data_IF_932535238959
#
_entry.id   IF_932535238959
#
_cell.length_a   1.000
_cell.length_b   1.000
_cell.length_c   1.000
_cell.angle_alpha   90.00
_cell.angle_beta   90.00
_cell.angle_gamma   90.00
#
_symmetry.space_group_name_H-M   'P 1'
#
loop_
_entity.id
_entity.type
_entity.pdbx_description
1 polymer ?
#
# COMPACT_ATOMS: atom_id res chain seq x y z
N UNK A 1 -28.90 -31.43 -0.58
CA UNK A 1 -27.47 -30.04 -0.60
C UNK A 1 -27.73 -29.01 0.68
N UNK A 2 -28.86 -28.28 1.12
CA UNK A 2 -28.94 -27.86 2.34
C UNK A 2 -28.32 -28.36 3.42
N UNK A 3 -28.06 -29.53 3.98
CA UNK A 3 -28.53 -30.22 5.40
C UNK A 3 -26.44 -30.34 5.15
N UNK A 4 -25.67 -30.02 3.79
CA UNK A 4 -24.09 -30.89 4.15
C UNK A 4 -23.26 -29.45 4.22
N UNK A 5 -23.53 -28.60 4.02
CA UNK A 5 -23.10 -26.87 4.37
C UNK A 5 -23.30 -26.40 6.30
N UNK A 6 -24.18 -27.33 6.80
CA UNK A 6 -24.09 -26.76 8.36
C UNK A 6 -23.49 -27.40 9.59
N UNK A 7 -23.00 -28.02 8.94
CA UNK A 7 -21.75 -29.14 10.21
C UNK A 7 -20.04 -28.11 9.98
N UNK A 8 -20.35 -27.96 8.79
CA UNK A 8 -19.04 -27.55 8.87
C UNK A 8 -17.67 -26.37 8.86
N UNK A 9 -18.30 -25.26 9.34
CA UNK A 9 -18.77 -24.01 9.39
C UNK A 9 -18.56 -23.52 10.71
N UNK A 10 -18.03 -23.16 11.55
CA UNK A 10 -18.33 -22.17 12.91
C UNK A 10 -18.10 -21.06 12.95
N UNK A 11 -19.70 -20.99 12.49
CA UNK A 11 -20.54 -19.32 13.02
C UNK A 11 -19.83 -18.32 13.81
N UNK A 12 -19.52 -19.30 15.19
CA UNK A 12 -18.31 -18.61 15.92
C UNK A 12 -17.40 -18.05 15.90
N UNK A 13 -16.79 -18.97 15.06
CA UNK A 13 -15.39 -18.73 14.44
C UNK A 13 -15.21 -17.54 13.50
N UNK A 14 -16.15 -17.63 12.57
CA UNK A 14 -16.19 -16.58 11.32
C UNK A 14 -16.54 -14.96 12.17
N UNK A 15 -17.21 -15.04 13.23
CA UNK A 15 -17.74 -13.94 13.84
C UNK A 15 -16.61 -13.39 14.54
N UNK A 16 -15.69 -14.19 15.24
CA UNK A 16 -14.57 -13.68 16.19
C UNK A 16 -13.44 -13.17 14.57
N UNK A 17 -13.02 -13.76 14.09
CA UNK A 17 -12.22 -13.68 13.34
C UNK A 17 -12.72 -11.96 12.70
N UNK A 18 -13.96 -12.10 12.04
CA UNK A 18 -14.62 -10.59 11.49
C UNK A 18 -14.47 -9.84 12.03
N UNK A 19 -14.53 -9.72 13.72
CA UNK A 19 -14.45 -8.63 14.67
C UNK A 19 -12.79 -8.54 14.57
N UNK A 20 -12.09 -10.00 14.83
CA UNK A 20 -10.43 -9.68 14.72
C UNK A 20 -9.85 -8.82 13.58
N UNK A 21 -9.88 -9.48 12.13
CA UNK A 21 -9.21 -8.86 11.16
C UNK A 21 -10.18 -7.31 10.93
N UNK A 22 -11.66 -7.13 11.34
CA UNK A 22 -11.62 -5.79 11.55
C UNK A 22 -11.50 -4.52 12.30
N UNK A 23 -10.97 -4.88 13.43
CA UNK A 23 -10.10 -4.38 14.62
C UNK A 23 -8.71 -4.08 13.66
N UNK A 24 -8.24 -4.91 13.20
CA UNK A 24 -6.61 -4.33 13.25
C UNK A 24 -6.43 -3.86 11.86
N UNK A 25 -7.74 -3.71 10.34
CA UNK A 25 -7.31 -3.16 9.61
C UNK A 25 -8.24 -1.64 9.80
N UNK A 26 -8.96 -1.81 9.97
CA UNK A 26 -10.39 -0.32 9.96
C UNK A 26 -9.78 0.57 9.99
N UNK A 27 -9.23 1.32 11.04
CA UNK A 27 -8.70 2.63 11.49
C UNK A 27 -7.46 3.11 11.13
N UNK A 28 -6.75 2.19 10.76
CA UNK A 28 -5.18 2.22 9.96
C UNK A 28 -5.79 2.33 7.97
N UNK A 29 -6.74 1.60 7.60
CA UNK A 29 -7.03 1.88 6.36
C UNK A 29 -7.73 3.52 5.83
N UNK A 30 -9.13 3.96 7.14
CA UNK A 30 -8.97 5.21 7.01
C UNK A 30 -8.46 6.26 7.14
N UNK A 31 -7.47 6.29 8.12
CA UNK A 31 -6.21 6.71 8.43
C UNK A 31 -5.50 7.26 6.94
N UNK A 32 -4.90 5.93 6.45
CA UNK A 32 -4.31 5.93 5.29
C UNK A 32 -5.04 6.69 4.04
N UNK A 33 -6.62 6.76 3.98
CA UNK A 33 -7.14 7.13 2.78
C UNK A 33 -7.21 8.80 2.45
N UNK A 34 -6.77 9.14 3.77
CA UNK A 34 -7.10 10.52 3.61
C UNK A 34 -5.73 11.37 3.35
N UNK A 35 -4.73 10.58 3.13
CA UNK A 35 -3.19 11.19 2.28
C UNK A 35 -3.48 10.77 1.19
N UNK A 36 -3.92 9.28 0.84
CA UNK A 36 -4.34 8.94 -0.55
C UNK A 36 -4.89 10.01 -1.23
N UNK A 37 -6.29 10.53 -0.88
CA UNK A 37 -6.93 10.98 -0.99
C UNK A 37 -7.02 12.61 -1.54
N UNK A 38 -5.65 13.21 -0.50
CA UNK A 38 -5.48 14.69 -0.96
C UNK A 38 -4.26 14.21 -2.22
N UNK A 39 -3.37 13.43 -1.83
CA UNK A 39 -2.20 12.89 -3.17
C UNK A 39 -3.71 13.17 -4.45
N UNK A 40 -5.04 12.17 -5.01
CA UNK A 40 -5.40 12.11 -5.86
C UNK A 40 -5.48 13.19 -6.48
N UNK A 41 -5.99 14.39 -5.51
CA UNK A 41 -7.17 15.55 -5.61
C UNK A 41 -6.28 16.90 -5.88
N UNK A 42 -4.90 16.62 -5.57
CA UNK A 42 -3.22 17.59 -6.24
C UNK A 42 -3.62 17.79 -7.69
N UNK A 43 -3.05 17.09 -8.14
CA UNK A 43 -2.63 17.08 -9.59
C UNK A 43 -4.39 17.34 -10.43
N UNK A 44 -4.83 16.33 -10.33
CA UNK A 44 -5.96 16.44 -10.31
C UNK A 44 -6.76 18.10 -10.68
N UNK A 45 -7.00 18.63 -9.34
CA UNK A 45 -7.48 19.66 -8.94
C UNK A 45 -6.93 20.94 -9.88
N UNK A 46 -5.15 21.04 -9.85
CA UNK A 46 -4.82 21.77 -10.64
C UNK A 46 -4.20 21.93 -11.80
N UNK A 47 -4.58 21.07 -12.67
CA UNK A 47 -4.72 20.64 -13.88
C UNK A 47 -5.98 21.44 -14.83
N UNK A 48 -6.82 21.08 -13.69
CA UNK A 48 -8.45 21.33 -13.91
C UNK A 48 -8.55 22.72 -13.65
N UNK A 49 -7.93 23.24 -12.54
CA UNK A 49 -8.28 24.96 -12.15
C UNK A 49 -7.52 25.60 -13.94
N UNK A 50 -6.10 24.94 -14.27
CA UNK A 50 -5.51 25.98 -15.21
C UNK A 50 -6.17 25.89 -16.59
N UNK A 51 -6.86 24.94 -16.74
CA UNK A 51 -7.82 24.31 -18.24
C UNK A 51 -9.17 24.68 -18.20
N UNK A 52 -9.36 25.96 -16.87
CA UNK A 52 -10.48 26.47 -16.89
C UNK A 52 -11.88 25.10 -16.71
N UNK A 53 -11.33 23.60 -16.91
CA UNK A 53 -12.07 22.78 -16.01
C UNK A 53 -12.53 22.11 -14.74
N UNK A 54 -12.28 23.35 -13.60
CA UNK A 54 -12.20 22.43 -12.70
C UNK A 54 -13.63 21.96 -11.87
N UNK A 55 -15.16 22.72 -12.50
CA UNK A 55 -16.36 21.66 -12.58
C UNK A 55 -16.18 20.05 -12.80
N UNK A 56 -15.19 20.09 -13.41
CA UNK A 56 -15.15 18.30 -13.82
C UNK A 56 -14.18 17.50 -12.91
N UNK A 57 -13.55 18.03 -11.55
CA UNK A 57 -13.20 17.30 -10.89
C UNK A 57 -13.33 16.48 -10.28
N UNK A 58 -15.30 16.74 -9.63
CA UNK A 58 -15.67 15.57 -9.41
C UNK A 58 -16.02 14.27 -9.72
N UNK A 59 -15.96 14.47 -11.24
CA UNK A 59 -16.01 13.69 -12.44
C UNK A 59 -14.46 12.52 -12.30
N UNK A 60 -13.56 13.29 -12.48
CA UNK A 60 -12.41 12.46 -12.20
C UNK A 60 -12.13 11.62 -10.85
N UNK A 61 -12.80 12.49 -9.88
CA UNK A 61 -12.52 12.23 -8.26
C UNK A 61 -13.23 10.40 -8.09
N UNK A 62 -14.91 10.71 -8.93
CA UNK A 62 -15.87 9.36 -8.50
C UNK A 62 -14.84 8.31 -9.92
N UNK A 63 -13.98 8.50 -10.88
CA UNK A 63 -13.12 7.01 -11.34
C UNK A 63 -12.17 6.56 -10.86
N UNK A 64 -10.94 7.73 -10.63
CA UNK A 64 -10.24 7.36 -9.54
C UNK A 64 -10.48 6.72 -7.72
N UNK A 65 -11.24 7.13 -7.73
CA UNK A 65 -11.23 7.13 -5.25
C UNK A 65 -12.19 5.98 -6.08
N UNK A 66 -13.59 6.02 -6.08
CA UNK A 66 -14.72 4.76 -6.65
C UNK A 66 -14.40 4.00 -7.34
N UNK A 67 -13.68 4.02 -8.52
CA UNK A 67 -13.72 2.96 -9.27
C UNK A 67 -11.91 1.84 -8.75
N UNK A 68 -11.02 2.80 -8.35
CA UNK A 68 -9.91 2.10 -8.50
C UNK A 68 -9.27 2.15 -7.03
N UNK A 69 -9.43 3.40 -6.50
CA UNK A 69 -8.61 3.60 -5.11
C UNK A 69 -8.81 3.07 -4.03
N UNK A 70 -10.10 3.10 -3.38
CA UNK A 70 -10.34 2.63 -2.53
C UNK A 70 -10.47 0.99 -2.65
N UNK A 71 -10.78 -0.07 -3.93
CA UNK A 71 -10.00 -1.37 -3.75
C UNK A 71 -8.67 -1.79 -3.26
N UNK A 72 -7.61 -0.74 -3.86
CA UNK A 72 -6.36 -0.64 -3.94
C UNK A 72 -5.93 -0.79 -2.48
N UNK A 73 -6.47 0.62 -1.67
CA UNK A 73 -6.19 0.83 -0.28
C UNK A 73 -6.92 -0.40 0.32
N UNK A 74 -7.93 -0.69 0.27
CA UNK A 74 -8.57 -2.13 0.91
C UNK A 74 -7.63 -3.15 0.40
N UNK A 75 -7.04 -3.35 -0.30
CA UNK A 75 -6.23 -4.85 -0.86
C UNK A 75 -4.99 -4.55 -0.53
N UNK A 76 -4.87 -3.28 -0.22
CA UNK A 76 -3.04 -3.41 0.11
C UNK A 76 -3.60 -3.43 2.09
N UNK A 77 -3.89 -2.82 2.69
CA UNK A 77 -4.20 -3.37 4.31
C UNK A 77 -4.76 -4.80 4.71
N UNK A 78 -5.72 -5.44 3.82
CA UNK A 78 -5.44 -6.80 3.77
C UNK A 78 -4.60 -7.75 3.59
N UNK A 79 -3.64 -7.55 2.46
CA UNK A 79 -2.18 -7.39 2.43
C UNK A 79 -1.27 -7.44 3.73
N UNK A 80 -1.19 -6.16 4.06
CA UNK A 80 -0.11 -6.10 5.22
C UNK A 80 -0.72 -5.96 6.22
N UNK A 81 -1.66 -5.68 6.44
CA UNK A 81 -2.30 -5.79 7.57
C UNK A 81 -3.21 -6.88 8.87
N UNK A 82 -4.01 -7.19 7.61
CA UNK A 82 -4.72 -8.24 8.01
C UNK A 82 -4.19 -9.80 7.76
N UNK A 83 -3.13 -9.42 6.52
CA UNK A 83 -2.68 -10.37 5.84
C UNK A 83 -1.64 -11.30 6.97
N UNK A 84 -0.76 -10.31 7.37
CA UNK A 84 0.18 -10.89 8.66
C UNK A 84 -0.34 -11.00 9.96
N UNK A 85 -1.42 -10.32 10.77
CA UNK A 85 -2.11 -10.69 11.43
C UNK A 85 -2.29 -11.78 11.41
N UNK A 86 -3.13 -13.04 10.31
CA UNK A 86 -3.75 -14.03 10.26
C UNK A 86 -2.15 -15.18 9.89
N UNK A 87 -0.93 -14.92 9.49
CA UNK A 87 0.26 -15.53 9.11
C UNK A 87 0.75 -14.96 10.45
N UNK A 88 0.37 -14.60 11.64
CA UNK A 88 1.43 -14.55 12.88
C UNK A 88 0.68 -15.38 13.35
N UNK A 89 -0.90 -15.32 13.55
CA UNK A 89 -1.69 -16.51 14.36
C UNK A 89 -1.69 -17.85 14.24
N UNK A 90 -1.56 -18.06 12.95
CA UNK A 90 -1.21 -19.35 12.37
C UNK A 90 -0.14 -20.12 12.78
N UNK A 91 1.32 -19.10 12.31
CA UNK A 91 2.30 -19.22 12.42
C UNK A 91 2.79 -19.82 13.84
N UNK A 92 2.11 -18.85 14.56
CA UNK A 92 2.17 -18.98 16.57
C UNK A 92 2.46 -20.07 16.50
N UNK A 93 0.96 -20.62 16.43
CA UNK A 93 -0.06 -22.07 16.70
C UNK A 93 1.19 -23.24 16.12
N UNK A 94 1.45 -22.94 14.76
CA UNK A 94 2.23 -24.21 14.27
C UNK A 94 3.53 -24.05 14.89
N UNK A 95 4.67 -22.90 15.59
CA UNK A 95 5.30 -23.13 15.84
C UNK A 95 5.52 -23.67 17.73
N UNK A 96 3.60 -23.87 18.08
CA UNK A 96 3.25 -24.19 18.99
C UNK A 96 2.95 -25.90 19.44
N UNK A 97 3.24 -26.25 17.81
CA UNK A 97 2.43 -27.44 17.70
C UNK A 97 1.35 -27.66 18.20
N UNK A 98 0.03 -26.42 18.23
CA UNK A 98 -1.05 -26.66 18.44
C UNK A 98 -1.61 -27.36 16.60
N UNK A 99 -1.36 -26.75 15.73
CA UNK A 99 -1.44 -27.50 14.49
C UNK A 99 -1.46 -28.86 14.28
N UNK A 100 -0.31 -29.02 14.47
CA UNK A 100 -0.31 -30.76 14.45
C UNK A 100 -0.64 -31.61 15.33
N UNK A 101 -1.12 -30.78 17.00
CA UNK A 101 -2.05 -32.05 17.47
C UNK A 101 -3.10 -31.83 17.23
N UNK A 102 -3.85 -30.90 16.45
CA UNK A 102 -5.20 -31.10 15.58
C UNK A 102 -4.99 -32.16 14.22
N UNK A 103 -4.15 -32.29 13.36
CA UNK A 103 -3.67 -33.17 12.48
C UNK A 103 -3.98 -34.98 13.24
N UNK A 104 -3.32 -34.70 14.13
CA UNK A 104 -3.27 -35.84 15.15
C UNK A 104 -4.39 -36.51 15.56
N UNK A 105 -4.84 -35.65 15.77
CA UNK A 105 -6.83 -35.73 16.85
C UNK A 105 -7.87 -35.65 15.42
N UNK A 106 -6.87 -36.24 14.17
CA UNK A 106 -7.87 -36.28 12.97
C UNK A 106 -9.16 -35.25 12.79
N UNK A 107 -8.77 -33.72 13.18
CA UNK A 107 -9.45 -32.69 12.42
C UNK A 107 -9.37 -32.44 11.22
N UNK A 108 -10.03 -31.95 10.71
CA UNK A 108 -9.44 -30.85 9.36
C UNK A 108 -9.00 -29.22 9.54
N UNK A 109 -7.29 -29.35 9.28
CA UNK A 109 -7.01 -28.25 9.49
C UNK A 109 -7.42 -26.93 8.62
N UNK A 110 -7.32 -26.86 7.57
CA UNK A 110 -8.50 -25.92 6.10
C UNK A 110 -9.79 -25.42 6.99
N UNK A 111 -10.53 -27.16 7.32
CA UNK A 111 -11.79 -26.89 7.56
C UNK A 111 -11.95 -25.53 8.78
N UNK A 112 -11.24 -25.84 9.88
CA UNK A 112 -11.42 -25.35 10.89
C UNK A 112 -10.68 -24.15 11.12
N UNK A 113 -9.24 -23.75 10.49
CA UNK A 113 -8.54 -22.45 10.16
C UNK A 113 -8.88 -21.71 9.34
N UNK A 114 -8.98 -22.38 8.35
CA UNK A 114 -8.74 -21.31 7.07
C UNK A 114 -10.12 -21.26 6.73
N UNK A 115 -10.76 -21.77 6.34
CA UNK A 115 -12.01 -21.59 5.63
C UNK A 115 -12.93 -20.11 6.90
N UNK A 116 -13.24 -20.40 8.19
CA UNK A 116 -13.65 -19.03 8.85
C UNK A 116 -13.33 -17.49 8.19
N UNK A 117 -11.47 -17.91 8.22
CA UNK A 117 -10.94 -16.71 8.04
C UNK A 117 -10.98 -16.20 6.74
N UNK A 118 -11.58 -16.90 5.77
CA UNK A 118 -11.50 -16.50 4.35
C UNK A 118 -12.94 -15.77 4.01
N UNK A 119 -13.77 -16.58 4.66
CA UNK A 119 -15.10 -15.73 4.86
C UNK A 119 -15.27 -14.45 5.73
N UNK A 120 -14.64 -14.24 6.86
CA UNK A 120 -14.51 -13.32 7.64
C UNK A 120 -13.79 -12.03 6.69
N UNK A 121 -12.12 -12.88 6.08
CA UNK A 121 -11.38 -11.66 4.84
C UNK A 121 -12.44 -11.04 4.39
N UNK A 122 -13.43 -11.56 3.32
CA UNK A 122 -14.34 -11.38 2.03
C UNK A 122 -15.58 -10.09 2.57
N UNK A 123 -15.97 -10.68 4.22
CA UNK A 123 -17.18 -9.57 4.53
C UNK A 123 -16.25 -8.58 5.03
N UNK A 124 -15.20 -8.19 5.85
CA UNK A 124 -14.32 -7.41 6.03
C UNK A 124 -14.30 -6.59 5.50
N UNK A 125 -13.38 -6.92 3.71
CA UNK A 125 -13.00 -6.38 2.66
C UNK A 125 -14.43 -5.04 2.26
N UNK A 126 -15.31 -6.03 2.49
CA UNK A 126 -16.40 -5.23 1.64
C UNK A 126 -16.74 -3.70 2.37
N UNK A 127 -17.20 -4.35 3.44
CA UNK A 127 -17.43 -3.04 4.46
C UNK A 127 -16.49 -2.27 4.52
N UNK A 128 -15.24 -2.61 4.75
CA UNK A 128 -14.00 -1.78 4.66
C UNK A 128 -13.70 -0.87 3.12
N UNK A 129 -13.79 -1.55 1.97
CA UNK A 129 -14.01 -0.60 0.57
C UNK A 129 -14.88 0.20 0.71
N UNK A 130 -16.04 -0.24 1.42
CA UNK A 130 -17.23 0.93 1.02
C UNK A 130 -16.41 2.04 2.23
N UNK A 131 -16.44 2.02 3.38
CA UNK A 131 -15.68 2.96 4.49
C UNK A 131 -14.67 3.89 3.77
N UNK A 132 -13.83 3.18 3.31
CA UNK A 132 -12.85 3.90 2.34
C UNK A 132 -13.16 4.92 1.43
N UNK A 133 -14.07 4.22 0.61
CA UNK A 133 -14.81 4.69 -0.44
C UNK A 133 -15.13 6.13 -0.07
N UNK A 134 -15.73 6.24 1.09
CA UNK A 134 -16.88 7.38 1.68
C UNK A 134 -15.40 8.36 2.37
N UNK A 135 -14.30 7.58 3.08
CA UNK A 135 -13.51 9.12 3.25
C UNK A 135 -12.54 9.42 2.58
N UNK A 136 -12.13 8.45 1.66
CA UNK A 136 -11.74 8.95 -0.24
C UNK A 136 -12.41 10.24 -0.53
N UNK A 137 -13.51 9.75 -1.05
CA UNK A 137 -14.55 11.10 -1.40
C UNK A 137 -14.03 12.47 -0.70
N UNK A 138 -14.90 11.87 0.56
CA UNK A 138 -14.69 13.67 1.48
C UNK A 138 -13.25 14.21 1.82
N UNK A 139 -11.89 13.51 1.60
CA UNK A 139 -10.86 14.04 1.48
C UNK A 139 -10.49 14.93 0.24
N UNK A 140 -11.00 14.41 -0.60
CA UNK A 140 -10.56 15.00 -2.21
C UNK A 140 -11.86 16.10 -2.17
N UNK A 141 -13.24 16.09 -1.72
CA UNK A 141 -13.83 17.01 -1.09
C UNK A 141 -13.36 18.22 -0.90
N UNK A 142 -12.96 17.94 0.35
CA UNK A 142 -12.61 18.79 1.55
C UNK A 142 -11.34 19.99 0.97
N UNK A 143 -10.43 19.56 -0.29
CA UNK A 143 -8.92 19.95 -0.48
C UNK A 143 -9.42 20.33 -1.78
N UNK A 144 -10.19 20.08 -3.10
CA UNK A 144 -10.68 20.61 -3.90
C UNK A 144 -11.79 22.21 -3.87
N UNK A 145 -12.75 22.54 -2.15
CA UNK A 145 -12.97 23.15 -2.02
C UNK A 145 -12.64 24.34 -1.03
N UNK A 146 -11.51 23.70 0.16
CA UNK A 146 -11.13 24.78 0.82
C UNK A 146 -9.81 25.12 0.68
N UNK A 147 -9.00 24.15 -0.17
CA UNK A 147 -7.57 24.14 -0.70
C UNK A 147 -7.31 25.18 -1.96
N UNK A 148 -8.19 24.47 -2.98
CA UNK A 148 -8.26 25.37 -4.53
C UNK A 148 -9.70 26.08 -4.84
N UNK A 149 -10.45 26.40 -3.74
CA UNK A 149 -11.30 27.01 -3.99
C UNK A 149 -12.36 26.74 -5.04
N UNK A 150 -12.79 25.48 -5.25
CA UNK A 150 -13.22 25.50 -6.59
C UNK A 150 -15.13 25.37 -6.06
N UNK A 151 -15.36 25.61 -6.97
CA UNK A 151 -17.37 25.79 -6.61
C UNK A 151 -18.13 23.86 -5.71
N UNK A 152 -18.85 24.00 -4.81
CA UNK A 152 -18.93 22.54 -4.49
C UNK A 152 -19.86 21.90 -5.02
N UNK A 153 -21.13 22.85 -5.47
CA UNK A 153 -22.08 22.20 -6.60
C UNK A 153 -21.70 22.26 -7.78
N UNK A 154 -20.61 22.38 -8.26
CA UNK A 154 -20.23 21.83 -9.73
C UNK A 154 -19.52 20.74 -9.19
N UNK A 155 -18.54 20.48 -8.03
CA UNK A 155 -17.53 18.98 -7.46
C UNK A 155 -19.32 18.31 -7.49
N UNK A 156 -20.53 18.12 -7.11
CA UNK A 156 -21.44 17.46 -6.38
C UNK A 156 -21.94 17.00 -7.57
N UNK A 157 -22.22 17.93 -8.14
CA UNK A 157 -22.68 17.99 -10.12
C UNK A 157 -22.44 16.70 -10.70
N UNK A 158 -20.83 17.28 -11.05
CA UNK A 158 -20.06 15.83 -12.07
C UNK A 158 -19.90 14.96 -11.34
N UNK A 159 -19.35 14.94 -10.06
CA UNK A 159 -19.63 13.56 -8.94
C UNK A 159 -20.64 12.29 -9.29
N UNK A 160 -21.48 13.23 -8.85
CA UNK A 160 -23.01 11.89 -9.16
C UNK A 160 -23.63 12.06 -10.44
N UNK A 161 -23.07 12.93 -11.32
CA UNK A 161 -23.46 12.48 -12.88
C UNK A 161 -22.43 11.32 -13.33
N UNK A 162 -21.13 11.20 -12.94
CA UNK A 162 -20.12 10.61 -13.86
C UNK A 162 -19.75 9.10 -12.67
N UNK A 163 -20.63 9.42 -11.42
CA UNK A 163 -20.17 8.09 -10.43
C UNK A 163 -21.37 7.42 -10.96
N UNK A 164 -20.92 6.28 -11.17
CA UNK A 164 -21.84 5.13 -11.82
C UNK A 164 -22.07 4.12 -10.23
N UNK A 165 -23.13 3.23 -10.31
CA UNK A 165 -22.73 2.16 -9.17
C UNK A 165 -22.42 1.37 -9.82
N UNK A 166 -22.32 1.11 -11.24
CA UNK A 166 -20.98 -0.44 -11.54
C UNK A 166 -19.92 0.19 -10.74
N UNK A 167 -19.69 1.38 -11.01
CA UNK A 167 -17.48 1.31 -10.38
C UNK A 167 -17.72 0.96 -8.91
N UNK A 168 -18.19 1.25 -8.11
CA UNK A 168 -18.10 0.65 -6.90
C UNK A 168 -18.90 -0.53 -6.52
N UNK A 169 -19.44 -1.24 -7.72
CA UNK A 169 -19.93 -2.56 -7.64
C UNK A 169 -18.58 -3.47 -7.72
N UNK A 170 -17.59 -2.99 -8.97
CA UNK A 170 -16.46 -3.51 -9.65
C UNK A 170 -15.35 -3.41 -8.39
N UNK A 171 -15.68 -2.10 -7.77
CA UNK A 171 -14.17 -1.91 -6.52
C UNK A 171 -14.59 -2.96 -5.52
N UNK A 172 -15.84 -3.64 -4.72
CA UNK A 172 -15.92 -4.29 -3.98
C UNK A 172 -15.81 -5.93 -4.42
N UNK A 173 -15.82 -6.00 -5.68
CA UNK A 173 -15.58 -7.20 -6.70
C UNK A 173 -13.79 -7.45 -6.18
N UNK A 174 -13.72 -6.43 -6.92
CA UNK A 174 -11.80 -6.40 -6.34
C UNK A 174 -11.25 -6.37 -5.27
N UNK A 175 -11.72 -5.64 -4.29
CA UNK A 175 -11.71 -5.74 -2.82
C UNK A 175 -11.81 -7.07 -1.93
N UNK A 176 -13.25 -7.77 -2.53
CA UNK A 176 -13.31 -9.37 -1.84
C UNK A 176 -12.29 -10.65 -2.67
N UNK A 177 -11.89 -9.44 -4.12
CA UNK A 177 -10.99 -10.91 -4.97
C UNK A 177 -9.78 -10.35 -4.00
N UNK A 178 -9.07 -9.66 -3.75
CA UNK A 178 -7.54 -9.44 -3.35
C UNK A 178 -7.74 -10.09 -2.13
N UNK A 179 -8.08 -9.59 -0.92
CA UNK A 179 -8.92 -9.93 -0.04
C UNK A 179 -8.69 -11.58 0.69
N UNK A 180 -9.54 -12.12 -0.57
CA UNK A 180 -9.36 -13.63 -0.86
C UNK A 180 -8.56 -14.63 -1.30
N UNK A 181 -7.30 -13.59 -1.97
CA UNK A 181 -6.04 -13.92 -2.50
C UNK A 181 -4.95 -13.24 -1.09
N UNK A 182 -5.16 -12.43 -0.79
CA UNK A 182 -4.09 -12.47 0.46
C UNK A 182 -4.41 -13.43 1.96
N UNK A 183 -5.49 -13.49 1.72
CA UNK A 183 -5.93 -14.83 2.95
C UNK A 183 -5.45 -15.79 2.57
N UNK A 184 -5.66 -16.43 1.27
CA UNK A 184 -5.34 -17.69 0.87
C UNK A 184 -3.41 -17.52 1.57
N UNK A 185 -3.26 -16.68 1.08
CA UNK A 185 -1.69 -16.86 0.92
C UNK A 185 -1.42 -16.68 2.68
N UNK A 186 -1.84 -16.00 3.08
CA UNK A 186 -1.51 -15.71 4.55
C UNK A 186 -1.77 -16.63 5.03
N UNK A 187 -2.58 -17.51 5.43
CA UNK A 187 -3.06 -18.87 5.94
C UNK A 187 -2.06 -19.58 5.53
N UNK A 188 -1.22 -19.84 3.94
CA UNK A 188 -0.69 -20.85 3.83
C UNK A 188 1.24 -20.30 3.78
N UNK A 189 1.27 -19.46 4.43
CA UNK A 189 2.46 -19.23 4.52
C UNK A 189 2.33 -19.39 6.31
N UNK A 190 1.29 -19.12 7.46
CA UNK A 190 0.93 -19.19 8.47
C UNK A 190 1.46 -20.78 9.00
N UNK A 191 0.97 -21.49 8.24
CA UNK A 191 0.64 -22.95 8.44
C UNK A 191 1.63 -23.42 7.99
N UNK A 192 2.79 -22.93 6.72
CA UNK A 192 3.97 -23.25 6.62
C UNK A 192 5.34 -22.88 7.74
N UNK A 193 4.89 -22.21 8.74
CA UNK A 193 5.69 -20.94 9.52
C UNK A 193 7.17 -22.41 9.82
N UNK A 194 8.32 -22.45 9.98
CA UNK A 194 9.56 -23.38 10.61
C UNK A 194 10.52 -22.21 11.12
N UNK A 195 11.44 -23.14 12.41
CA UNK A 195 12.30 -22.47 12.27
C UNK A 195 12.31 -21.19 14.04
N UNK A 196 10.85 -21.56 14.95
CA UNK A 196 10.91 -21.11 15.57
C UNK A 196 10.43 -18.95 15.58
N UNK A 197 10.88 -18.17 16.22
CA UNK A 197 10.03 -17.17 16.12
C UNK A 197 10.89 -16.31 14.67
N UNK A 198 11.93 -16.23 14.93
CA UNK A 198 12.48 -16.04 13.29
C UNK A 198 11.73 -16.51 12.13
N UNK A 199 11.23 -17.71 12.12
CA UNK A 199 10.14 -18.60 11.38
C UNK A 199 8.81 -18.05 10.76
N UNK A 200 8.29 -17.37 12.22
CA UNK A 200 7.23 -16.87 11.74
C UNK A 200 6.90 -15.35 11.11
N UNK A 201 8.40 -14.47 11.60
CA UNK A 201 8.11 -13.07 10.91
C UNK A 201 8.78 -13.14 9.58
N UNK A 202 9.32 -14.45 8.73
CA UNK A 202 9.97 -14.75 7.54
C UNK A 202 8.47 -15.52 6.81
N UNK A 203 8.01 -15.77 7.97
CA UNK A 203 6.11 -16.54 6.78
C UNK A 203 5.44 -15.30 6.51
N UNK A 204 5.48 -14.01 7.40
CA UNK A 204 4.89 -13.09 7.50
C UNK A 204 5.19 -12.26 6.21
N UNK A 205 6.33 -11.93 6.30
CA UNK A 205 7.00 -11.33 4.76
C UNK A 205 7.39 -12.18 3.53
N UNK A 206 6.99 -13.45 3.71
CA UNK A 206 6.38 -13.97 2.30
C UNK A 206 5.35 -14.56 2.13
N UNK A 207 4.49 -13.63 2.88
CA UNK A 207 3.15 -13.45 3.01
C UNK A 207 2.13 -12.32 2.07
N UNK A 208 3.44 -11.17 2.52
CA UNK A 208 2.89 -10.05 2.10
C UNK A 208 3.90 -9.53 0.52
N UNK A 209 5.31 -10.21 0.51
CA UNK A 209 5.81 -10.55 -0.78
C UNK A 209 5.55 -12.04 -1.52
N UNK A 210 5.92 -11.96 -2.96
CA UNK A 210 5.70 -12.82 -3.46
C UNK A 210 7.00 -13.30 -3.43
N UNK A 211 7.40 -14.80 -2.85
CA UNK A 211 8.35 -15.22 -3.34
C UNK A 211 8.98 -16.33 -2.01
N UNK A 212 9.20 -17.40 -2.11
CA UNK A 212 9.59 -18.55 -0.95
C UNK A 212 11.12 -18.57 -1.28
N UNK A 213 12.30 -17.92 -0.42
CA UNK A 213 13.54 -18.09 -0.64
C UNK A 213 14.78 -18.11 -1.47
N UNK A 214 14.02 -18.04 -2.93
CA UNK A 214 14.51 -17.63 -4.13
C UNK A 214 14.66 -16.75 -5.01
N UNK A 215 15.24 -15.32 -4.83
CA UNK A 215 15.99 -14.41 -4.97
C UNK A 215 16.84 -13.80 -4.57
N UNK A 216 18.16 -14.46 -3.81
CA UNK A 216 18.99 -13.16 -2.83
C UNK A 216 19.32 -11.99 -2.95
N UNK A 217 18.62 -11.86 -1.75
CA UNK A 217 20.12 -10.64 -0.64
C UNK A 217 19.98 -9.05 -1.41
N UNK A 218 18.83 -8.89 -2.62
CA UNK A 218 19.35 -7.92 -3.11
C UNK A 218 18.18 -7.51 -4.27
N UNK A 219 18.39 -8.64 -5.02
CA UNK A 219 16.90 -8.74 -6.05
C UNK A 219 15.94 -8.28 -6.00
N UNK A 220 15.39 -9.10 -4.82
CA UNK A 220 14.27 -9.12 -4.76
C UNK A 220 13.47 -8.02 -4.47
N UNK A 221 13.65 -6.69 -3.50
CA UNK A 221 12.87 -5.87 -3.43
C UNK A 221 13.06 -4.75 -5.05
N UNK A 222 13.67 -5.01 -5.82
CA UNK A 222 13.79 -4.97 -7.20
C UNK A 222 12.71 -5.17 -8.07
N UNK A 223 12.32 -6.66 -7.82
CA UNK A 223 11.57 -6.88 -8.42
C UNK A 223 9.86 -7.04 -8.08
N UNK A 224 9.78 -6.64 -6.80
CA UNK A 224 8.19 -5.79 -6.07
C UNK A 224 8.51 -4.81 -6.66
N UNK A 225 9.70 -3.87 -6.53
CA UNK A 225 9.09 -2.76 -7.20
C UNK A 225 9.10 -2.25 -8.37
N UNK A 226 9.82 -2.94 -9.01
CA UNK A 226 9.10 -3.13 -10.86
C UNK A 226 8.07 -3.26 -10.57
N UNK A 227 7.14 -4.58 -10.24
CA UNK A 227 5.75 -5.14 -10.28
C UNK A 227 4.98 -3.98 -9.79
N UNK A 228 4.92 -3.24 -8.67
CA UNK A 228 3.97 -2.51 -8.16
C UNK A 228 4.23 -1.22 -8.56
N UNK A 229 5.54 -0.97 -9.32
CA UNK A 229 5.65 0.45 -10.22
C UNK A 229 4.90 0.52 -11.57
N UNK A 230 5.08 -0.53 -12.35
CA UNK A 230 4.38 -0.85 -13.49
C UNK A 230 2.88 -1.08 -13.34
N UNK A 231 2.25 -1.90 -12.37
CA UNK A 231 0.82 -2.21 -11.97
C UNK A 231 0.53 -0.30 -11.72
N UNK A 232 0.61 0.04 -10.42
CA UNK A 232 0.22 1.31 -10.21
C UNK A 232 0.50 2.30 -11.07
N UNK A 233 1.37 2.13 -12.24
CA UNK A 233 1.44 3.67 -13.36
C UNK A 233 0.37 3.50 -14.67
N UNK A 234 0.21 1.72 -14.69
CA UNK A 234 -0.71 1.50 -15.40
C UNK A 234 -2.04 2.12 -15.31
N UNK A 235 -2.66 1.52 -13.99
CA UNK A 235 -3.77 2.13 -13.38
C UNK A 235 -3.91 4.00 -13.57
N UNK A 236 -2.69 4.17 -13.30
CA UNK A 236 -2.31 5.98 -13.33
C UNK A 236 -2.96 6.51 -14.86
N UNK A 237 -2.25 5.76 -15.50
CA UNK A 237 -3.25 5.98 -17.46
C UNK A 237 -4.24 5.59 -18.07
N UNK A 238 -4.90 4.34 -17.34
CA UNK A 238 -6.30 4.65 -17.78
C UNK A 238 -7.04 5.84 -17.23
N UNK A 239 -6.55 5.99 -15.82
CA UNK A 239 -7.24 6.73 -14.74
C UNK A 239 -7.22 8.50 -15.66
N UNK A 240 -6.21 8.49 -16.12
CA UNK A 240 -5.59 9.46 -16.33
C UNK A 240 -6.35 10.09 -17.85
N UNK A 241 -5.99 8.99 -18.73
CA UNK A 241 -6.67 9.30 -20.34
C UNK A 241 -8.24 9.62 -19.66
N UNK A 242 -8.64 8.43 -19.26
CA UNK A 242 -10.16 8.64 -19.01
C UNK A 242 -10.69 10.13 -18.14
N UNK A 243 -10.34 10.59 -17.52
CA UNK A 243 -10.60 11.96 -16.98
C UNK A 243 -10.20 12.77 -18.12
N UNK A 244 -9.70 13.16 -18.48
CA UNK A 244 -9.06 13.84 -19.19
C UNK A 244 -9.82 14.07 -20.85
N UNK A 245 -9.94 12.94 -20.88
CA UNK A 245 -11.12 12.32 -22.17
C UNK A 245 -12.64 12.87 -22.24
N UNK A 246 -13.04 13.37 -20.98
CA UNK A 246 -14.43 14.21 -20.30
C UNK A 246 -13.91 15.71 -20.56
N UNK A 247 -12.96 16.21 -20.68
CA UNK A 247 -12.90 17.20 -21.30
C UNK A 247 -12.15 17.46 -22.66
N UNK A 248 -11.54 16.61 -23.39
CA UNK A 248 -11.22 16.41 -24.73
C UNK A 248 -10.04 16.81 -24.60
N UNK A 249 -9.25 16.73 -23.44
CA UNK A 249 -7.47 17.03 -23.54
C UNK A 249 -7.01 15.80 -23.30
N UNK A 250 -6.97 14.64 -24.09
CA UNK A 250 -6.50 13.78 -23.80
C UNK A 250 -4.63 13.38 -23.48
N UNK A 251 -4.19 14.57 -24.85
CA UNK A 251 -3.06 15.30 -24.89
C UNK A 251 -2.03 15.40 -23.98
N UNK A 252 -3.05 15.74 -22.83
CA UNK A 252 -2.14 16.23 -21.79
C UNK A 252 -2.15 15.15 -20.42
N UNK A 253 -2.60 13.92 -21.11
CA UNK A 253 -2.11 12.68 -19.90
C UNK A 253 -0.61 12.52 -19.77
N UNK A 254 0.23 12.73 -21.01
CA UNK A 254 1.90 12.98 -20.90
C UNK A 254 2.36 13.95 -19.68
N UNK A 255 1.81 14.88 -19.38
CA UNK A 255 1.86 15.91 -18.38
C UNK A 255 1.36 15.26 -17.24
N UNK A 256 0.47 15.03 -17.02
CA UNK A 256 -0.09 14.28 -15.74
C UNK A 256 0.69 13.06 -15.67
N UNK A 257 1.05 11.90 -16.10
CA UNK A 257 1.89 10.88 -16.16
C UNK A 257 3.43 11.39 -15.80
N UNK A 258 4.24 12.46 -15.85
CA UNK A 258 4.99 13.22 -15.83
C UNK A 258 5.29 13.26 -14.19
N UNK A 259 4.24 14.41 -14.08
CA UNK A 259 4.18 14.72 -12.70
C UNK A 259 3.32 13.80 -11.27
N UNK A 260 2.32 13.08 -11.54
CA UNK A 260 1.83 12.10 -10.89
C UNK A 260 2.87 10.70 -10.42
N UNK A 261 3.43 10.63 -11.93
CA UNK A 261 4.40 9.39 -11.59
C UNK A 261 5.77 9.85 -10.95
N UNK A 262 6.25 10.87 -10.85
CA UNK A 262 7.43 11.95 -10.27
C UNK A 262 7.23 12.21 -9.32
N UNK A 263 6.19 12.64 -8.88
CA UNK A 263 6.13 13.16 -7.74
C UNK A 263 5.50 12.93 -6.29
N UNK A 264 5.03 11.41 -6.70
CA UNK A 264 4.00 10.91 -5.82
C UNK A 264 3.99 9.50 -5.84
N UNK A 265 3.89 8.82 -7.35
CA UNK A 265 3.29 7.47 -7.09
C UNK A 265 4.96 6.69 -7.33
N UNK A 266 6.04 7.18 -7.64
CA UNK A 266 7.47 6.43 -7.16
C UNK A 266 7.55 6.38 -6.25
N UNK A 267 7.67 7.12 -5.45
CA UNK A 267 8.32 7.65 -3.84
C UNK A 267 7.27 6.62 -3.29
N UNK A 268 6.44 7.22 -3.62
CA UNK A 268 5.07 6.20 -2.65
C UNK A 268 5.16 4.44 -2.17
N UNK A 269 5.48 4.00 -3.62
CA UNK A 269 5.37 2.79 -4.37
C UNK A 269 6.94 1.69 -3.75
N UNK A 270 8.28 3.12 -3.79
CA UNK A 270 8.98 2.36 -3.40
C UNK A 270 8.96 2.47 -1.76
N UNK A 271 8.73 3.34 -0.96
CA UNK A 271 8.48 3.57 0.34
C UNK A 271 8.04 1.95 0.73
N UNK A 272 6.50 1.33 0.22
CA UNK A 272 5.64 0.74 0.78
C UNK A 272 5.89 -0.78 0.72
N UNK A 273 6.96 -0.73 -0.89
CA UNK A 273 7.97 -1.83 -1.13
C UNK A 273 8.84 -2.17 0.12
N UNK A 274 9.71 -1.50 0.27
CA UNK A 274 10.77 -1.54 1.47
C UNK A 274 10.17 -1.69 2.52
N UNK A 275 8.83 -0.88 3.24
CA UNK A 275 8.25 -1.06 4.28
C UNK A 275 7.83 -2.65 4.28
N UNK A 276 7.12 -3.17 3.58
CA UNK A 276 6.67 -4.88 3.30
C UNK A 276 7.72 -5.54 3.51
N UNK A 277 9.11 -5.58 2.81
CA UNK A 277 10.14 -6.46 2.29
C UNK A 277 10.76 -6.33 3.21
N UNK A 278 11.69 -5.09 3.37
CA UNK A 278 13.20 -5.08 4.42
C UNK A 278 12.62 -4.56 5.73
N UNK A 279 12.01 -3.54 5.86
CA UNK A 279 11.04 -3.41 7.25
C UNK A 279 11.00 -4.39 8.30
N UNK A 280 10.25 -5.38 7.73
CA UNK A 280 9.33 -6.51 8.38
C UNK A 280 10.63 -7.40 9.08
N UNK A 281 11.38 -7.85 8.02
CA UNK A 281 12.69 -8.03 8.06
C UNK A 281 13.56 -7.59 8.88
N UNK A 282 13.70 -6.07 9.44
CA UNK A 282 14.69 -5.24 10.24
C UNK A 282 13.74 -5.88 11.38
N UNK A 283 12.52 -5.42 11.78
CA UNK A 283 11.66 -5.52 13.15
C UNK A 283 11.97 -7.42 13.32
N UNK A 284 11.95 -7.84 12.37
CA UNK A 284 11.92 -9.36 12.89
C UNK A 284 13.57 -10.07 13.21
N UNK A 285 14.16 -9.59 12.40
CA UNK A 285 15.82 -9.56 13.10
C UNK A 285 16.14 -9.01 14.53
N UNK A 286 15.72 -7.67 14.53
CA UNK A 286 15.79 -6.92 15.94
C UNK A 286 15.16 -7.81 17.04
N UNK A 287 14.30 -8.12 16.68
CA UNK A 287 12.91 -8.98 17.29
C UNK A 287 13.72 -10.25 18.04
N UNK A 288 13.90 -10.79 17.22
CA UNK A 288 14.37 -11.89 17.66
C UNK A 288 15.91 -11.93 18.35
N UNK A 289 16.45 -10.79 17.84
CA UNK A 289 17.82 -10.86 18.89
C UNK A 289 17.07 -10.35 20.49
N UNK A 290 16.51 -9.48 20.38
CA UNK A 290 15.68 -9.33 21.89
C UNK A 290 15.27 -10.07 22.47
N UNK A 291 14.79 -11.40 21.84
CA UNK A 291 13.77 -12.09 22.79
C UNK A 291 14.71 -13.60 22.95
N UNK A 292 16.25 -13.58 22.71
CA UNK A 292 17.32 -14.57 22.25
C UNK A 292 17.90 -13.83 23.43
N UNK A 293 17.81 -12.83 23.67
CA UNK A 293 18.98 -11.75 25.10
C UNK A 293 20.26 -11.56 23.64
N UNK A 294 20.18 -11.70 22.83
CA UNK A 294 21.26 -10.86 21.90
C UNK A 294 21.35 -9.47 22.18
N UNK A 295 20.63 -8.48 22.26
CA UNK A 295 20.95 -7.41 22.40
C UNK A 295 21.20 -7.07 24.49
N UNK A 296 20.95 -8.17 24.67
CA UNK A 296 21.28 -7.86 26.60
C UNK A 296 22.95 -8.00 26.37
N UNK A 297 23.71 -9.33 24.97
CA UNK A 297 24.73 -9.74 25.28
C UNK A 297 25.69 -8.31 24.65
N UNK A 298 25.14 -7.83 23.93
CA UNK A 298 25.36 -6.34 23.20
C UNK A 298 25.90 -5.63 24.44
N UNK A 299 25.16 -5.09 24.91
CA UNK A 299 24.89 -4.22 26.01
C UNK A 299 25.97 -4.89 27.39
N UNK A 300 26.10 -5.74 27.50
CA UNK A 300 27.04 -6.22 28.27
C UNK A 300 28.77 -6.02 28.17
N UNK A 301 28.41 -6.60 26.50
CA UNK A 301 30.11 -6.09 25.85
C UNK A 301 30.26 -4.95 25.99
N UNK A 302 29.37 -3.64 26.40
CA UNK A 302 29.40 -2.49 26.16
C UNK A 302 29.12 -1.69 25.20
N UNK A 303 28.68 -2.59 24.43
CA UNK A 303 28.06 -1.70 22.64
C UNK A 303 27.08 -1.11 22.79
N UNK A 304 27.36 -0.13 22.19
CA UNK A 304 25.87 0.91 21.98
C UNK A 304 24.91 -0.19 21.38
N UNK A 305 23.81 -0.50 21.39
CA UNK A 305 23.02 -1.58 20.49
C UNK A 305 21.65 -1.05 19.89
N UNK A 306 21.64 0.31 20.00
CA UNK A 306 20.52 0.91 19.32
C UNK A 306 21.26 1.43 18.54
N UNK A 307 22.54 2.41 18.28
CA UNK A 307 22.86 3.14 16.95
C UNK A 307 24.10 1.63 16.27
N UNK A 308 23.94 0.57 17.08
CA UNK A 308 24.50 -0.55 16.28
C UNK A 308 23.93 -1.21 15.53
N UNK A 309 22.70 -1.66 15.58
CA UNK A 309 21.63 -1.91 15.28
C UNK A 309 20.71 -1.47 14.60
N UNK A 310 20.54 -0.06 14.64
CA UNK A 310 18.91 0.60 14.07
C UNK A 310 19.76 1.85 13.15
N UNK A 311 21.09 2.36 13.60
CA UNK A 311 21.95 3.86 12.58
C UNK A 311 22.31 2.77 11.29
N UNK A 312 22.81 1.47 11.61
CA UNK A 312 23.42 0.93 10.44
C UNK A 312 22.74 0.25 9.28
N UNK A 313 21.38 0.11 9.64
CA UNK A 313 20.24 -0.36 8.81
C UNK A 313 19.02 0.47 8.00
N UNK A 314 19.27 1.63 8.70
CA UNK A 314 18.80 3.04 8.43
C UNK A 314 19.73 3.82 7.18
N UNK A 315 20.91 4.05 7.80
CA UNK A 315 22.16 4.18 6.07
C UNK A 315 21.64 3.21 5.34
N UNK A 316 21.79 2.29 5.35
CA UNK A 316 22.00 1.24 4.32
C UNK A 316 20.59 1.51 3.49
N UNK A 317 19.77 1.05 4.16
CA UNK A 317 18.07 1.29 3.36
C UNK A 317 18.20 2.66 2.74
N UNK A 318 18.82 3.96 3.12
CA UNK A 318 18.43 5.21 2.63
C UNK A 318 19.41 5.04 1.41
N UNK A 319 20.62 4.77 1.16
CA UNK A 319 21.50 4.42 0.16
C UNK A 319 20.81 3.39 -0.68
N UNK A 320 20.78 2.41 -0.35
CA UNK A 320 19.99 1.36 -1.42
C UNK A 320 18.65 2.03 -1.96
N UNK A 321 17.74 2.24 -1.17
CA UNK A 321 16.43 2.75 -1.80
C UNK A 321 16.81 4.02 -3.54
N UNK A 322 17.69 4.99 -3.38
CA UNK A 322 17.96 5.63 -4.65
C UNK A 322 18.11 4.93 -5.92
N UNK A 323 19.14 3.84 -5.86
CA UNK A 323 18.99 3.16 -7.66
C UNK A 323 17.78 2.16 -7.24
N UNK A 324 16.56 1.70 -6.85
CA UNK A 324 16.06 1.18 -6.68
C UNK A 324 14.35 1.42 -6.99
N UNK A 325 14.37 2.74 -6.49
CA UNK A 325 13.56 4.28 -7.08
C UNK A 325 13.54 4.70 -8.35
N UNK A 326 14.93 4.98 -9.04
CA UNK A 326 15.16 5.06 -9.84
C UNK A 326 14.71 4.47 -11.37
N UNK A 327 14.69 2.82 -10.99
CA UNK A 327 14.27 1.57 -11.40
C UNK A 327 13.22 1.48 -11.78
N UNK A 328 12.02 1.95 -10.61
CA UNK A 328 10.67 2.03 -10.29
C UNK A 328 10.09 3.19 -11.33
N UNK A 329 10.84 4.05 -10.88
CA UNK A 329 10.60 5.41 -11.88
C UNK A 329 10.26 5.61 -13.02
N UNK A 330 11.40 5.04 -13.69
CA UNK A 330 11.93 4.28 -15.22
C UNK A 330 9.90 3.16 -15.42
N UNK A 331 10.01 2.68 -14.42
CA UNK A 331 9.04 1.60 -15.11
C UNK A 331 7.82 1.80 -14.81
N UNK A 332 7.53 2.84 -14.16
CA UNK A 332 6.26 3.41 -14.16
C UNK A 332 6.12 4.29 -15.40
N UNK A 333 6.85 5.16 -15.81
CA UNK A 333 6.84 6.05 -17.37
C UNK A 333 6.65 5.46 -18.05
N UNK A 334 7.66 3.99 -18.71
CA UNK A 334 6.97 3.07 -19.30
C UNK A 334 5.93 2.47 -19.67
N UNK A 335 4.79 2.08 -18.48
CA UNK A 335 4.05 1.51 -17.87
C UNK A 335 2.83 2.49 -18.38
N UNK A 336 2.80 4.19 -18.34
CA UNK A 336 1.92 4.51 -18.38
C UNK A 336 1.79 4.85 -19.90
N UNK A 337 3.10 5.19 -20.58
CA UNK A 337 3.14 5.88 -22.07
C UNK A 337 2.63 4.76 -22.68
N UNK A 338 2.87 3.70 -22.43
CA UNK A 338 2.40 1.84 -22.99
C UNK A 338 0.63 1.81 -22.86
N UNK A 339 0.69 2.34 -21.46
CA UNK A 339 -1.03 2.32 -21.88
C UNK A 339 -1.57 3.47 -22.76
N UNK A 340 -1.42 4.58 -22.04
CA UNK A 340 -2.01 5.97 -23.16
C UNK A 340 -1.67 5.72 -24.86
N UNK A 341 -0.64 5.18 -24.65
CA UNK A 341 -0.24 5.45 -26.34
C UNK A 341 -0.96 3.82 -27.45
N UNK A 342 -0.55 2.72 -26.32
CA UNK A 342 -0.72 2.00 -27.61
C UNK A 342 -1.90 1.08 -26.89
N UNK A 343 -3.04 1.40 -25.89
CA UNK A 343 -3.95 0.61 -25.76
C UNK A 343 -5.20 1.47 -26.06
N UNK A 344 -4.84 3.08 -25.51
CA UNK A 344 -5.69 3.96 -25.79
C UNK A 344 -5.88 4.59 -27.10
N UNK A 345 -4.92 4.64 -27.73
CA UNK A 345 -4.49 5.31 -29.06
C UNK A 345 -3.91 6.82 -29.15
N UNK A 346 -3.87 6.85 -28.06
CA UNK A 346 -3.02 8.65 -28.64
C UNK A 346 -1.83 8.60 -28.97
N UNK A 347 -1.73 10.25 -29.96
CA UNK A 347 -0.55 10.05 -30.50
C UNK A 347 0.80 10.10 -29.55
N UNK A 348 1.73 8.91 -30.26
CA UNK A 348 3.21 9.46 -29.58
C UNK A 348 3.92 10.39 -29.40
N UNK A 349 3.96 11.22 -30.60
CA UNK A 349 4.93 12.93 -30.34
C UNK A 349 3.70 13.78 -29.45
N UNK A 350 2.14 13.47 -29.39
CA UNK A 350 1.46 14.51 -28.51
C UNK A 350 2.08 13.98 -27.38
N UNK A 351 1.99 12.83 -26.63
CA UNK A 351 2.31 12.17 -25.03
C UNK A 351 3.62 12.79 -24.77
N UNK A 352 5.30 12.24 -25.67
CA UNK A 352 6.25 12.88 -25.43
C UNK A 352 6.87 14.41 -25.55
N UNK A 353 5.75 15.07 -25.96
CA UNK A 353 5.98 16.61 -25.97
C UNK A 353 5.67 16.95 -24.28
N UNK A 354 4.40 16.42 -23.72
CA UNK A 354 3.66 17.17 -22.83
C UNK A 354 4.64 16.19 -21.79
N UNK A 355 4.39 15.23 -21.43
CA UNK A 355 5.40 14.66 -20.91
C UNK A 355 6.93 15.56 -20.48
N UNK A 356 8.00 15.55 -21.52
CA UNK A 356 9.48 16.37 -21.34
C UNK A 356 8.90 18.01 -20.94
N UNK A 357 7.58 18.52 -21.30
CA UNK A 357 7.12 19.71 -20.95
C UNK A 357 6.97 19.97 -19.44
N UNK A 358 6.46 18.89 -18.47
CA UNK A 358 5.84 18.64 -17.58
C UNK A 358 7.19 18.13 -16.67
N UNK A 359 8.06 17.11 -16.90
CA UNK A 359 9.52 16.59 -16.57
C UNK A 359 10.64 17.94 -15.89
N UNK A 360 10.59 18.15 -15.07
CA UNK A 360 11.69 18.93 -14.50
C UNK A 360 12.48 18.30 -13.74
N UNK A 361 14.41 18.83 -13.67
CA UNK A 361 15.46 17.71 -12.88
C UNK A 361 14.92 17.96 -11.47
N UNK A 362 14.25 19.00 -10.91
CA UNK A 362 13.99 19.56 -9.81
C UNK A 362 12.94 18.83 -9.32
N UNK A 363 12.21 18.46 -10.22
CA UNK A 363 10.71 17.37 -9.53
C UNK A 363 11.47 15.87 -9.24
N UNK A 364 12.83 15.95 -10.16
CA UNK A 364 12.99 14.06 -10.46
C UNK A 364 13.83 14.71 -8.54
N UNK A 365 14.67 15.30 -7.91
CA UNK A 365 15.80 15.84 -7.08
C UNK A 365 14.39 15.89 -5.90
N UNK A 366 14.09 16.46 -6.00
CA UNK A 366 12.41 16.24 -4.87
C UNK A 366 11.80 15.14 -4.41
N UNK A 367 11.49 14.45 -5.48
CA UNK A 367 11.34 13.14 -5.23
C UNK A 367 11.97 12.06 -4.56
N UNK A 368 13.37 12.56 -5.20
CA UNK A 368 14.58 11.49 -4.56
C UNK A 368 14.90 11.58 -3.21
N UNK A 369 15.20 12.75 -2.64
CA UNK A 369 14.68 13.41 -1.31
C UNK A 369 13.82 12.42 -0.58
N UNK A 370 12.53 12.54 -1.15
CA UNK A 370 11.46 12.16 -0.64
C UNK A 370 11.32 10.61 -0.15
N UNK A 371 12.35 9.85 -1.30
CA UNK A 371 12.42 8.58 -1.21
C UNK A 371 13.13 8.11 -0.04
N UNK A 372 14.21 8.61 -0.05
CA UNK A 372 15.40 8.43 1.03
C UNK A 372 14.29 9.19 2.13
N UNK A 373 13.81 10.02 2.77
CA UNK A 373 13.41 10.00 3.84
C UNK A 373 12.14 8.68 4.32
N UNK A 374 11.50 8.68 2.97
CA UNK A 374 10.79 7.29 3.42
C UNK A 374 11.35 5.97 3.55
N UNK A 375 12.42 5.68 3.11
CA UNK A 375 13.66 4.90 4.01
C UNK A 375 13.63 5.01 5.42
N UNK A 376 14.32 6.41 5.70
CA UNK A 376 14.70 6.46 6.76
C UNK A 376 13.77 6.62 8.09
N UNK A 377 12.18 7.04 7.63
CA UNK A 377 11.18 6.06 8.54
C UNK A 377 10.67 5.18 8.37
N UNK A 378 10.80 4.25 7.36
CA UNK A 378 10.86 3.23 7.39
C UNK A 378 11.70 1.91 8.32
N UNK A 379 13.19 2.36 8.09
CA UNK A 379 13.85 1.87 8.85
C UNK A 379 13.92 2.35 10.34
N UNK A 380 13.64 3.48 10.61
CA UNK A 380 13.28 3.77 12.20
C UNK A 380 12.25 2.78 12.66
N UNK A 381 11.16 2.55 12.21
CA UNK A 381 9.86 2.80 12.71
C UNK A 381 10.28 0.84 12.50
N UNK A 382 10.85 0.36 11.99
CA UNK A 382 10.64 -0.86 12.31
C UNK A 382 11.85 -1.66 12.84
N UNK A 383 13.12 -0.78 12.91
CA UNK A 383 14.00 -1.36 14.08
C UNK A 383 13.25 -0.88 15.43
N UNK A 384 12.33 0.07 15.42
CA UNK A 384 11.74 0.56 16.63
C UNK A 384 10.87 -0.42 17.61
N UNK A 385 10.07 -0.70 16.98
CA UNK A 385 8.91 -1.94 16.66
C UNK A 385 9.77 -3.38 17.67
N UNK A 386 10.73 -3.67 16.40
CA UNK A 386 11.79 -4.92 16.85
C UNK A 386 12.95 -4.97 18.13
N UNK A 387 13.08 -3.42 18.82
CA UNK A 387 14.08 -3.39 19.60
C UNK A 387 12.81 -3.59 21.06
N UNK A 388 11.62 -3.13 20.98
CA UNK A 388 11.11 -3.47 21.90
C UNK A 388 9.85 -4.33 21.73
N UNK A 389 10.54 -5.36 20.72
CA UNK A 389 9.43 -7.00 21.09
C UNK A 389 9.63 -7.47 22.01
N UNK A 390 8.05 -8.45 22.58
CA UNK A 390 8.08 -9.26 23.49
C UNK A 390 7.25 -10.00 23.60
N UNK A 391 7.11 -11.25 24.49
CA UNK A 391 6.58 -12.19 24.35
C UNK A 391 6.50 -13.50 23.57
N UNK A 392 8.02 -13.76 22.95
CA UNK A 392 8.35 -14.56 22.67
C UNK A 392 8.15 -14.48 20.80
N UNK A 393 7.96 -15.61 19.88
CA UNK A 393 7.78 -16.06 18.84
C UNK A 393 6.82 -15.04 18.37
N UNK A 394 5.36 -15.24 19.04
CA UNK A 394 3.97 -14.11 18.75
C UNK A 394 4.25 -12.76 18.67
N UNK A 395 4.51 -12.70 19.71
CA UNK A 395 5.38 -10.81 20.20
C UNK A 395 5.88 -10.21 18.82
N UNK A 396 7.45 -10.90 17.91
CA UNK A 396 8.26 -10.68 17.32
C UNK A 396 6.74 -10.79 15.87
N UNK A 397 6.07 -11.41 15.74
CA UNK A 397 5.17 -11.49 14.51
C UNK A 397 4.07 -10.33 14.61
N UNK A 398 3.86 -10.10 16.05
CA UNK A 398 3.17 -8.73 15.97
C UNK A 398 3.33 -7.53 15.99
N UNK A 399 4.83 -7.72 16.47
CA UNK A 399 5.74 -6.04 16.42
C UNK A 399 5.43 -5.97 15.07
N UNK A 400 6.41 -7.09 14.24
CA UNK A 400 6.05 -6.92 12.57
C UNK A 400 4.70 -6.36 12.20
N UNK A 401 4.01 -6.94 12.18
CA UNK A 401 2.67 -6.24 11.55
C UNK A 401 2.26 -4.81 12.32
N UNK A 402 2.40 -4.52 13.47
CA UNK A 402 2.30 -3.25 14.10
C UNK A 402 3.29 -2.57 13.43
N UNK A 403 4.58 -2.86 13.12
CA UNK A 403 5.73 -1.63 12.11
C UNK A 403 5.40 -1.42 11.14
N UNK A 404 4.85 -2.35 10.44
CA UNK A 404 4.36 -1.91 8.60
C UNK A 404 3.02 -1.32 8.64
N UNK A 405 2.24 -1.89 9.28
CA UNK A 405 0.98 -0.21 9.47
C UNK A 405 1.75 0.81 9.90
N UNK A 406 1.99 1.21 10.92
CA UNK A 406 2.57 2.19 11.26
C UNK A 406 3.71 2.93 10.25
N UNK A 407 4.80 2.28 9.34
CA UNK A 407 5.14 2.59 8.19
C UNK A 407 5.05 3.24 7.06
N UNK A 408 3.73 2.04 6.54
CA UNK A 408 2.67 2.36 5.77
C UNK A 408 1.57 4.14 5.97
N UNK A 409 1.44 3.90 7.21
CA UNK A 409 0.30 5.38 7.53
C UNK A 409 1.41 6.25 7.76
N UNK A 410 2.61 6.48 8.25
CA UNK A 410 3.66 7.63 8.30
C UNK A 410 3.86 8.22 6.97
N UNK A 411 4.20 7.02 5.97
CA UNK A 411 4.72 6.80 4.62
C UNK A 411 3.60 7.80 4.06
N UNK A 412 2.04 7.79 3.98
CA UNK A 412 1.35 8.45 3.59
C UNK A 412 0.96 9.68 4.19
N UNK A 413 1.62 10.40 5.53
CA UNK A 413 1.31 11.15 6.06
C UNK A 413 2.58 12.16 5.64
N UNK A 414 3.56 11.28 6.18
CA UNK A 414 5.09 12.23 5.53
C UNK A 414 5.05 12.89 3.90
N UNK A 415 3.96 11.87 3.04
CA UNK A 415 4.13 12.17 1.41
C UNK A 415 3.21 13.23 1.51
N UNK A 416 2.15 13.19 2.18
CA UNK A 416 1.57 15.08 1.96
C UNK A 416 2.00 15.88 2.44
N UNK A 417 2.74 15.88 4.01
CA UNK A 417 3.18 16.87 4.25
C UNK A 417 4.54 17.56 3.48
N UNK A 418 5.23 16.37 2.35
CA UNK A 418 6.39 16.57 1.73
C UNK A 418 5.69 17.14 0.51
N UNK A 419 4.77 17.02 -0.12
CA UNK A 419 4.45 17.43 -1.26
C UNK A 419 3.82 18.66 -1.24
N UNK A 420 3.65 19.17 0.25
CA UNK A 420 3.21 20.61 0.21
C UNK A 420 4.50 21.60 0.47
N UNK A 421 5.07 21.18 1.51
CA UNK A 421 6.16 21.43 1.81
C UNK A 421 7.60 21.88 0.84
N UNK A 422 7.56 20.59 -0.68
CA UNK A 422 8.56 20.96 -1.71
C UNK A 422 7.59 21.69 -3.00
N UNK A 423 6.39 21.55 -3.10
CA UNK A 423 5.68 22.02 -4.17
C UNK A 423 4.91 22.73 -3.84
N UNK A 424 4.14 23.57 -2.53
CA UNK A 424 2.98 24.22 -2.34
C UNK A 424 1.77 23.93 -2.08
N UNK A 425 1.08 24.15 -1.72
CA UNK A 425 -0.27 23.90 -1.25
C UNK A 425 -0.97 23.95 -2.40
N UNK A 426 -0.80 24.64 -3.81
CA UNK A 426 -1.29 24.81 -4.89
C UNK A 426 -0.15 24.60 -5.86
N UNK A 427 0.51 23.80 -6.11
CA UNK A 427 1.57 23.36 -7.42
C UNK A 427 1.75 24.12 -8.32
N UNK A 428 2.97 24.35 -8.89
CA UNK A 428 2.65 24.91 -10.88
C UNK A 428 2.63 23.89 -11.13
N UNK A 429 2.16 24.28 -12.72
CA UNK A 429 2.84 23.14 -13.51
C UNK A 429 3.67 23.57 -14.61
N UNK A 430 5.13 23.10 -14.55
CA UNK A 430 5.87 22.94 -15.11
C UNK A 430 5.56 23.67 -16.65
N UNK A 431 6.04 24.41 -17.42
CA UNK A 431 5.57 24.85 -18.75
C UNK A 431 4.52 25.39 -19.18
N UNK A 432 3.44 25.38 -17.96
CA UNK A 432 2.01 26.01 -18.40
C UNK A 432 2.37 27.98 -18.47
N UNK A 433 3.31 28.74 -18.27
CA UNK A 433 3.17 29.48 -17.78
C UNK A 433 2.31 30.75 -16.96
N UNK A 434 1.70 30.21 -16.07
CA UNK A 434 0.49 31.12 -15.91
C UNK A 434 0.63 30.10 -13.97
#
# INVERSE_FOLDING_TARGET
MVATFRRRLSIPETLNQTVFIGRVSTGPSLLLMIPVGVFIAVPVGELAGRIGAGGYSGAVVAFIIVGQASALVSALMMAGVAGSAICTDLGSRKIREEVDAMEVMGLNVIERLVAPRLLAAIIVSLVLCSLITVTGVGACYLYHIYVQHLPAGAFMATFSQYGRFSDFVMALVKAATFALLSTIVACFKGLHARGGPRGVADAVNEAVTFGSKSLLSGGGTLGIVLAMSLAAAMMLGVETYRGLQLVGMTSLSGMLSAIANTRELAPVVVGIALAAKVGTGFTAQVGAMRISDEIAALDSMAIRSIPFLATTRMIAAMVCILPIYMIGLLASYIATRLVVVWFNGESSGAFDYFFHLALTPTDLLYSAIKAIVFAGIVALVHCSYGYFASGGPEGVGQAAGRALRTSILAIGIFDVIFTFGLWGLVPEIPGMGI
#
